data_IF_737099063609
#
_entry.id   IF_737099063609
#
_cell.length_a   1.000
_cell.length_b   1.000
_cell.length_c   1.000
_cell.angle_alpha   90.00
_cell.angle_beta   90.00
_cell.angle_gamma   90.00
#
_symmetry.space_group_name_H-M   'P 1'
#
loop_
_entity.id
_entity.type
_entity.pdbx_description
1 polymer ?
#
# COMPACT_ATOMS: atom_id res chain seq x y z
N UNK A 1 -6.61 -12.04 -11.58
CA UNK A 1 -6.21 -12.50 -10.31
C UNK A 1 -5.29 -13.56 -10.75
N UNK A 2 -3.97 -13.26 -9.89
CA UNK A 2 -3.10 -14.85 -10.73
C UNK A 2 -2.45 -15.43 -9.27
N UNK A 3 -2.48 -17.03 -8.81
CA UNK A 3 -2.42 -17.90 -7.97
C UNK A 3 -1.16 -17.32 -7.34
N UNK A 4 -0.40 -16.76 -6.43
CA UNK A 4 0.92 -17.21 -5.55
C UNK A 4 1.30 -18.24 -4.87
N UNK A 5 0.52 -18.80 -4.16
CA UNK A 5 1.30 -20.16 -3.20
C UNK A 5 0.08 -20.40 -2.77
N UNK A 6 -0.16 -21.78 -2.61
CA UNK A 6 -1.19 -22.51 -1.06
C UNK A 6 -0.39 -23.46 -0.56
N UNK A 7 -0.95 -23.12 0.73
CA UNK A 7 0.08 -23.54 1.97
C UNK A 7 -1.13 -24.63 2.70
N UNK A 8 -1.22 -25.63 3.57
CA UNK A 8 -2.45 -26.03 4.11
C UNK A 8 -1.78 -25.81 5.81
N UNK A 9 -2.37 -25.71 6.38
CA UNK A 9 -2.32 -25.77 7.64
C UNK A 9 -1.92 -26.92 8.54
N UNK A 10 -1.88 -26.55 9.98
CA UNK A 10 -1.08 -27.96 10.40
C UNK A 10 -1.30 -29.34 10.64
N UNK A 11 -2.69 -29.48 10.65
CA UNK A 11 -3.59 -30.52 10.20
C UNK A 11 -4.55 -30.51 9.62
N UNK A 12 -4.30 -29.87 8.41
CA UNK A 12 -4.74 -29.88 6.96
C UNK A 12 -6.22 -30.40 6.47
N UNK A 13 -7.00 -29.22 7.90
CA UNK A 13 -8.37 -28.79 7.42
C UNK A 13 -8.11 -27.35 6.92
N UNK A 14 -7.54 -26.52 6.85
CA UNK A 14 -7.59 -25.56 5.84
C UNK A 14 -6.52 -25.15 4.76
N UNK A 15 -6.57 -24.57 4.03
CA UNK A 15 -5.55 -24.01 2.79
C UNK A 15 -5.55 -22.53 2.68
N UNK A 16 -4.66 -22.18 2.79
CA UNK A 16 -4.67 -20.57 2.94
C UNK A 16 -3.96 -20.12 1.34
N UNK A 17 -4.32 -19.31 1.11
CA UNK A 17 -3.88 -19.09 -0.67
C UNK A 17 -3.51 -17.32 -0.76
N UNK A 18 -1.98 -17.01 -1.12
CA UNK A 18 -1.63 -16.38 -1.75
C UNK A 18 -2.09 -15.81 -3.41
N UNK A 19 -2.31 -14.80 -3.66
CA UNK A 19 -2.76 -14.31 -5.06
C UNK A 19 -2.84 -12.96 -5.16
N UNK A 20 -2.41 -12.37 -6.38
CA UNK A 20 -2.29 -10.72 -6.68
C UNK A 20 -3.78 -10.56 -7.21
N UNK A 21 -4.23 -9.94 -6.54
CA UNK A 21 -5.67 -9.09 -7.21
C UNK A 21 -5.30 -9.03 -8.83
N UNK A 22 -6.64 -8.88 -9.28
CA UNK A 22 -6.43 -8.36 -10.72
C UNK A 22 -7.46 -6.33 -10.34
N UNK A 23 -8.01 -6.68 -9.69
CA UNK A 23 -8.92 -5.30 -9.50
C UNK A 23 -9.49 -5.48 -7.93
N UNK A 24 -10.06 -4.56 -7.72
CA UNK A 24 -11.02 -4.68 -5.92
C UNK A 24 -11.67 -5.99 -6.18
N UNK A 25 -11.56 -7.05 -4.67
CA UNK A 25 -12.08 -8.21 -5.11
C UNK A 25 -13.43 -8.68 -4.94
N UNK A 26 -13.78 -7.67 -3.81
CA UNK A 26 -15.20 -7.22 -3.24
C UNK A 26 -15.92 -6.61 -4.15
N UNK A 27 -17.29 -7.27 -4.52
CA UNK A 27 -18.32 -7.01 -5.57
C UNK A 27 -19.02 -5.38 -5.07
N UNK A 28 -18.57 -5.17 -3.92
CA UNK A 28 -18.82 -3.79 -3.93
C UNK A 28 -17.97 -2.50 -3.98
N UNK A 29 -16.30 -2.72 -4.46
CA UNK A 29 -15.86 -2.13 -4.83
C UNK A 29 -14.80 -1.84 -3.90
N UNK A 30 -14.81 -2.55 -2.64
CA UNK A 30 -13.83 -2.50 -1.99
C UNK A 30 -13.04 -3.92 -2.00
N UNK A 31 -11.42 -3.04 -1.56
CA UNK A 31 -10.25 -3.88 -1.75
C UNK A 31 -10.34 -5.45 -1.01
N UNK A 32 -10.97 -5.78 -0.01
CA UNK A 32 -11.59 -7.08 0.73
C UNK A 32 -13.01 -7.35 1.12
N UNK A 33 -13.26 -8.24 1.01
CA UNK A 33 -14.93 -8.55 1.76
C UNK A 33 -14.70 -8.28 3.21
N UNK A 34 -13.73 -7.80 4.07
CA UNK A 34 -13.23 -7.31 5.55
C UNK A 34 -13.76 -5.88 5.33
N UNK A 35 -13.95 -5.04 4.02
CA UNK A 35 -13.61 -3.75 4.34
C UNK A 35 -12.26 -3.00 2.85
N UNK A 36 -12.46 -1.61 3.43
CA UNK A 36 -11.36 -1.06 2.25
C UNK A 36 -9.81 -1.84 2.56
N UNK A 37 -9.07 -0.68 2.47
CA UNK A 37 -7.84 -0.85 1.67
C UNK A 37 -7.15 -1.54 3.23
N UNK A 38 -5.64 -2.32 3.17
CA UNK A 38 -5.04 -2.48 4.65
C UNK A 38 -5.07 -1.89 5.76
N UNK A 39 -4.78 -2.54 7.03
CA UNK A 39 -5.12 -1.43 8.28
C UNK A 39 -3.96 -0.88 8.57
N UNK A 40 -4.05 0.09 8.64
CA UNK A 40 -3.17 1.25 9.40
C UNK A 40 -1.48 0.46 9.09
N UNK A 41 -0.86 1.04 9.93
CA UNK A 41 0.32 1.08 9.87
C UNK A 41 1.30 0.93 8.44
N UNK A 42 2.40 0.45 7.76
CA UNK A 42 3.14 1.23 6.72
C UNK A 42 2.07 0.93 5.47
N UNK A 43 1.53 0.09 5.69
CA UNK A 43 0.85 -0.13 4.26
C UNK A 43 0.00 0.68 4.21
N UNK A 44 -0.64 1.21 5.40
CA UNK A 44 -1.52 2.72 5.10
C UNK A 44 -1.21 3.66 4.46
N UNK A 45 0.14 4.15 5.26
CA UNK A 45 0.88 5.27 5.10
C UNK A 45 1.07 5.22 3.47
N UNK A 46 1.88 4.11 3.25
CA UNK A 46 2.22 3.95 1.65
C UNK A 46 1.26 4.74 0.91
N UNK A 47 -0.17 3.79 1.21
CA UNK A 47 -1.24 4.09 0.23
C UNK A 47 -1.41 5.86 0.03
N UNK A 48 -1.47 6.23 1.55
CA UNK A 48 -2.06 7.78 2.04
C UNK A 48 -0.46 8.89 1.26
N UNK A 49 0.63 8.18 0.77
CA UNK A 49 1.96 8.71 0.45
C UNK A 49 1.37 8.55 -1.57
N UNK A 50 0.72 7.61 -1.90
CA UNK A 50 0.67 6.94 -3.27
C UNK A 50 -0.57 8.28 -3.61
N UNK A 51 -1.53 8.62 -2.57
CA UNK A 51 -2.79 9.09 -3.40
C UNK A 51 -1.87 10.46 -3.46
N UNK A 52 -1.19 10.88 -2.28
CA UNK A 52 -1.15 12.40 -2.26
C UNK A 52 -0.17 12.92 -3.42
N UNK A 53 0.58 11.72 -4.15
CA UNK A 53 1.37 12.25 -5.85
C UNK A 53 0.47 12.64 -6.03
N UNK A 54 -1.06 11.62 -6.25
CA UNK A 54 -2.20 11.81 -7.70
C UNK A 54 -2.92 13.30 -7.56
N UNK A 55 -3.50 13.19 -6.05
CA UNK A 55 -4.81 14.17 -6.04
C UNK A 55 -4.09 15.49 -5.58
N UNK A 56 -2.70 15.60 -4.98
CA UNK A 56 -2.21 16.66 -4.91
C UNK A 56 -2.58 17.42 -3.82
N UNK A 57 -3.16 17.20 -2.80
CA UNK A 57 -3.83 18.66 -2.06
C UNK A 57 -2.93 19.33 -1.53
N UNK A 58 -3.99 21.21 -1.70
CA UNK A 58 -2.75 22.38 -1.41
C UNK A 58 -2.06 21.83 0.35
N UNK A 59 -0.92 22.17 0.62
CA UNK A 59 -0.50 22.29 2.00
C UNK A 59 0.06 20.79 1.89
N UNK A 60 -0.02 19.32 1.05
CA UNK A 60 0.76 18.47 1.34
C UNK A 60 2.40 18.56 1.14
N UNK A 61 2.63 18.24 2.29
CA UNK A 61 3.80 17.93 2.70
C UNK A 61 4.86 16.90 1.56
N UNK A 62 4.01 15.54 1.40
CA UNK A 62 4.60 14.85 0.82
C UNK A 62 4.12 15.25 -0.71
N UNK A 63 3.16 16.20 -1.32
CA UNK A 63 3.05 16.65 -2.89
C UNK A 63 4.43 17.48 -3.23
N UNK A 64 4.97 18.33 -2.23
CA UNK A 64 6.01 19.74 -2.21
C UNK A 64 6.96 18.59 -1.34
N UNK A 65 7.67 17.70 -1.04
CA UNK A 65 8.77 17.15 -1.19
C UNK A 65 9.26 16.31 -2.55
N UNK A 66 8.52 15.98 -3.17
CA UNK A 66 8.45 15.52 -4.48
C UNK A 66 8.19 15.73 -5.28
N UNK A 67 7.88 17.45 -5.34
CA UNK A 67 8.44 18.63 -6.38
C UNK A 67 9.46 19.13 -6.57
N UNK A 68 10.10 18.74 -5.43
CA UNK A 68 11.46 19.38 -4.93
C UNK A 68 12.75 18.04 -5.75
N UNK A 69 12.24 16.73 -6.67
CA UNK A 69 12.82 16.08 -6.81
C UNK A 69 13.38 15.39 -6.56
N UNK A 70 14.14 14.30 -6.60
CA UNK A 70 14.98 13.13 -6.02
C UNK A 70 16.02 13.77 -5.28
N UNK A 71 16.38 14.78 -5.37
CA UNK A 71 17.99 15.32 -4.70
C UNK A 71 17.17 15.82 -3.02
N UNK A 72 15.80 16.59 -3.07
CA UNK A 72 15.42 16.61 -1.80
C UNK A 72 14.38 15.68 -1.18
N UNK A 73 14.08 15.06 -1.69
CA UNK A 73 13.58 13.45 -1.01
C UNK A 73 14.81 13.02 -0.21
N UNK A 74 16.41 12.81 -1.72
CA UNK A 74 17.40 12.19 -0.79
C UNK A 74 17.97 13.01 0.25
N UNK A 75 18.11 13.87 0.27
CA UNK A 75 18.59 15.06 1.71
C UNK A 75 17.47 14.39 3.12
N UNK A 76 16.36 14.62 2.64
CA UNK A 76 15.48 14.20 3.85
C UNK A 76 15.89 12.72 4.14
N UNK A 77 15.96 11.48 3.65
CA UNK A 77 16.72 10.47 4.01
C UNK A 77 17.98 10.52 4.61
N UNK A 78 18.64 11.43 4.47
CA UNK A 78 20.02 11.71 5.17
C UNK A 78 19.84 12.53 6.50
N UNK A 79 18.97 13.33 6.64
CA UNK A 79 18.86 13.75 7.52
C UNK A 79 18.42 13.74 9.13
N UNK A 80 17.62 12.43 8.36
CA UNK A 80 16.55 11.54 9.55
C UNK A 80 17.55 9.76 9.70
N UNK A 81 18.50 9.96 9.10
CA UNK A 81 19.58 8.44 9.45
C UNK A 81 20.65 8.99 10.40
N UNK A 82 21.11 10.77 10.24
CA UNK A 82 22.15 11.26 11.01
C UNK A 82 21.67 10.97 12.67
#
# INVERSE_FOLDING_TARGET
MSLVSIVADCDNDALSVAATPASPTCHIGQYSCFGPEPPGGIAGLWNTIRQRLVERPEGSYTASLVDGGTDAVARKVVEEAS
#
